data_IF_052323712126
#
_entry.id   IF_052323712126
#
_cell.length_a   1.000
_cell.length_b   1.000
_cell.length_c   1.000
_cell.angle_alpha   90.00
_cell.angle_beta   90.00
_cell.angle_gamma   90.00
#
_symmetry.space_group_name_H-M   'P 1'
#
loop_
_entity.id
_entity.type
_entity.pdbx_description
1 polymer ?
#
# COMPACT_ATOMS: atom_id res chain seq x y z
N UNK A 1 -14.82 -1.15 -6.39
CA UNK A 1 -14.26 -1.36 -5.41
C UNK A 1 -12.53 -1.63 -5.58
N UNK A 2 -12.28 -2.67 -6.88
CA UNK A 2 -10.31 -2.20 -7.37
C UNK A 2 -10.14 -1.04 -8.39
N UNK A 3 -10.61 -0.58 -9.08
CA UNK A 3 -10.27 0.60 -9.37
C UNK A 3 -10.46 1.78 -8.72
N UNK A 4 -10.81 1.88 -8.05
CA UNK A 4 -11.01 2.99 -6.59
C UNK A 4 -9.94 2.75 -5.83
N UNK A 5 -9.26 1.43 -5.44
CA UNK A 5 -7.71 1.44 -4.53
C UNK A 5 -6.73 1.77 -5.44
N UNK A 6 -6.75 1.62 -6.64
CA UNK A 6 -5.87 2.10 -7.31
C UNK A 6 -5.95 3.63 -7.65
N UNK A 7 -7.20 4.27 -7.92
CA UNK A 7 -7.19 5.94 -7.97
C UNK A 7 -6.97 6.32 -7.00
N UNK A 8 -7.44 6.19 -6.06
CA UNK A 8 -7.41 6.96 -4.47
C UNK A 8 -6.20 7.02 -3.90
N UNK A 9 -5.35 6.18 -4.14
CA UNK A 9 -3.82 5.55 -3.46
C UNK A 9 -3.13 6.41 -4.85
N UNK A 10 -3.66 6.87 -6.13
CA UNK A 10 -2.39 7.48 -7.02
C UNK A 10 -2.35 8.96 -6.76
N UNK A 11 -4.09 9.36 -6.47
CA UNK A 11 -4.27 10.52 -5.91
C UNK A 11 -3.48 11.11 -4.83
N UNK A 12 -3.58 10.39 -3.55
CA UNK A 12 -3.15 10.81 -2.35
C UNK A 12 -1.24 10.53 -2.56
N UNK A 13 -0.79 9.51 -3.24
CA UNK A 13 0.48 9.54 -3.72
C UNK A 13 1.18 11.05 -4.39
N UNK A 14 0.61 11.11 -5.66
CA UNK A 14 0.71 12.50 -6.37
C UNK A 14 0.72 13.62 -5.21
N UNK A 15 -0.46 13.48 -4.58
CA UNK A 15 -0.39 15.08 -3.52
C UNK A 15 0.81 14.75 -2.61
N UNK A 16 1.63 13.94 -1.82
CA UNK A 16 2.23 13.53 -0.94
C UNK A 16 3.47 13.91 -1.57
N UNK A 17 3.67 13.26 -2.09
CA UNK A 17 4.97 13.31 -3.25
C UNK A 17 5.57 13.38 -4.33
N UNK A 18 4.45 14.19 -5.15
CA UNK A 18 4.14 15.08 -6.25
C UNK A 18 5.16 14.59 -7.47
N UNK A 19 6.31 14.96 -7.81
CA UNK A 19 7.22 14.38 -8.97
C UNK A 19 7.75 13.25 -8.38
N UNK A 20 8.03 12.85 -7.02
CA UNK A 20 8.75 11.86 -6.77
C UNK A 20 7.36 10.34 -7.16
N UNK A 21 6.24 10.62 -7.01
CA UNK A 21 5.19 9.76 -7.24
C UNK A 21 5.45 9.01 -8.45
N UNK A 22 5.30 7.32 -8.23
CA UNK A 22 5.07 6.38 -9.66
C UNK A 22 3.56 6.03 -9.24
N UNK A 23 3.29 6.05 -10.40
CA UNK A 23 1.67 5.59 -10.47
C UNK A 23 1.50 4.20 -10.05
N UNK A 24 0.95 4.02 -9.59
CA UNK A 24 0.23 1.96 -9.56
C UNK A 24 -1.06 2.09 -10.34
N UNK A 25 -0.87 0.85 -10.50
CA UNK A 25 -1.93 0.18 -11.77
C UNK A 25 -2.58 -1.22 -11.14
N UNK A 26 -3.47 -1.81 -11.26
CA UNK A 26 -4.31 -2.88 -10.90
C UNK A 26 -3.27 -4.24 -11.37
N UNK A 27 -2.24 -4.44 -11.68
CA UNK A 27 -1.52 -5.41 -11.56
C UNK A 27 -0.93 -5.39 -10.45
N UNK A 28 0.26 -4.13 -10.31
CA UNK A 28 1.06 -3.96 -8.98
C UNK A 28 0.21 -3.67 -7.84
N UNK A 29 -0.72 -3.50 -7.75
CA UNK A 29 -2.16 -3.09 -6.77
C UNK A 29 -2.36 -4.86 -6.26
N UNK A 30 -2.57 -5.64 -7.20
CA UNK A 30 -2.72 -7.14 -6.88
C UNK A 30 -1.68 -7.56 -6.36
N UNK A 31 -0.49 -7.91 -6.88
CA UNK A 31 0.91 -8.14 -6.85
C UNK A 31 0.68 -7.38 -5.06
N UNK A 32 1.24 -6.51 -4.95
CA UNK A 32 0.99 -5.95 -3.59
C UNK A 32 0.26 -6.92 -2.44
N UNK A 33 -0.82 -6.50 -2.78
CA UNK A 33 -2.16 -7.15 -1.44
C UNK A 33 -1.72 -9.13 -1.50
N UNK A 34 -1.56 -9.53 -2.46
CA UNK A 34 -0.26 -10.86 -2.60
C UNK A 34 0.60 -10.83 -1.98
N UNK A 35 1.28 -10.11 -1.77
CA UNK A 35 2.39 -10.00 -0.76
C UNK A 35 1.98 -9.78 0.75
N UNK A 36 1.04 -8.85 1.01
CA UNK A 36 0.26 -8.82 1.91
C UNK A 36 -0.19 -10.26 2.64
N UNK A 37 -1.18 -11.37 2.12
CA UNK A 37 -1.66 -12.50 2.25
C UNK A 37 -0.54 -13.40 2.75
N UNK A 38 0.49 -13.29 1.75
CA UNK A 38 1.13 -13.79 1.76
C UNK A 38 2.28 -14.12 2.98
N UNK A 39 2.78 -12.86 3.38
CA UNK A 39 3.48 -12.45 4.65
C UNK A 39 2.95 -12.45 5.72
N UNK A 40 1.15 -12.65 5.36
CA UNK A 40 0.18 -13.19 6.58
C UNK A 40 0.12 -14.80 7.26
N UNK A 41 0.15 -15.44 5.60
CA UNK A 41 0.10 -16.38 5.61
C UNK A 41 1.97 -17.50 6.37
N UNK A 42 2.43 -16.92 6.09
CA UNK A 42 3.87 -17.34 6.91
C UNK A 42 4.34 -16.66 7.98
N UNK A 43 3.02 -16.08 8.57
CA UNK A 43 2.95 -15.51 10.10
C UNK A 43 4.39 -14.60 10.40
N UNK A 44 4.76 -13.55 9.44
CA UNK A 44 5.53 -12.76 9.42
C UNK A 44 4.67 -11.24 9.39
N UNK A 45 3.68 -11.30 9.89
CA UNK A 45 3.23 -10.17 9.75
C UNK A 45 3.56 -8.81 11.07
N UNK A 46 3.99 -9.63 12.00
CA UNK A 46 4.63 -8.79 13.22
C UNK A 46 6.43 -8.60 12.65
N UNK A 47 7.43 -9.04 11.75
CA UNK A 47 8.79 -8.69 11.37
C UNK A 47 8.74 -7.39 10.63
N UNK A 48 10.04 -6.96 10.57
CA UNK A 48 10.12 -5.30 10.52
C UNK A 48 10.39 -5.77 8.52
N UNK A 49 10.22 -4.24 7.91
CA UNK A 49 10.33 -4.62 6.33
C UNK A 49 11.64 -5.15 6.17
N UNK A 50 12.75 -4.52 6.87
CA UNK A 50 14.17 -4.91 6.80
C UNK A 50 14.23 -6.33 7.12
N UNK A 51 13.75 -6.74 8.03
CA UNK A 51 13.93 -8.52 8.05
C UNK A 51 13.05 -9.02 6.92
N UNK A 52 12.02 -8.87 6.36
CA UNK A 52 11.25 -9.83 5.07
C UNK A 52 12.01 -9.32 4.26
N UNK A 53 12.62 -7.85 3.61
CA UNK A 53 13.59 -7.90 2.41
C UNK A 53 15.12 -8.30 2.76
N UNK A 54 15.11 -8.73 3.99
CA UNK A 54 16.70 -9.12 3.91
C UNK A 54 17.12 -9.92 2.59
N UNK A 55 18.81 -10.04 2.74
CA UNK A 55 19.64 -10.95 1.72
C UNK A 55 19.22 -12.21 2.06
N UNK A 56 19.74 -12.43 3.22
CA UNK A 56 19.88 -14.10 3.63
C UNK A 56 18.47 -14.85 4.40
N UNK A 57 17.66 -14.18 5.09
CA UNK A 57 16.62 -14.76 5.64
C UNK A 57 15.09 -13.91 4.92
N UNK A 58 14.80 -12.69 4.35
CA UNK A 58 13.87 -12.74 3.33
C UNK A 58 13.35 -13.56 2.93
N UNK A 59 11.86 -12.94 2.94
CA UNK A 59 11.18 -13.68 2.00
C UNK A 59 11.31 -13.66 0.54
N UNK A 60 11.27 -14.58 0.18
CA UNK A 60 12.07 -14.54 -1.79
C UNK A 60 10.93 -14.19 -2.43
N UNK A 61 9.51 -14.49 -2.04
CA UNK A 61 8.19 -14.24 -2.98
C UNK A 61 8.43 -12.73 -2.97
N UNK A 62 8.42 -11.58 -1.79
CA UNK A 62 8.16 -10.20 -1.18
C UNK A 62 9.48 -9.54 -2.63
N UNK A 63 10.28 -10.22 -1.98
CA UNK A 63 11.86 -9.75 -2.53
C UNK A 63 11.69 -9.50 -4.32
N UNK A 64 10.96 -10.76 -4.76
CA UNK A 64 11.05 -10.53 -6.46
C UNK A 64 10.29 -9.86 -6.62
N UNK A 65 9.27 -9.65 -5.68
CA UNK A 65 7.92 -8.69 -6.57
C UNK A 65 8.37 -7.20 -6.33
N UNK A 66 8.95 -6.84 -5.22
CA UNK A 66 9.43 -5.36 -4.92
C UNK A 66 10.53 -5.32 -4.43
N UNK A 67 11.01 -3.92 -4.81
CA UNK A 67 12.05 -3.09 -3.64
C UNK A 67 11.26 -2.75 -2.33
N UNK A 68 12.37 -2.68 -0.81
CA UNK A 68 11.70 -2.26 0.06
C UNK A 68 11.02 -1.26 -0.33
N UNK A 69 12.07 -0.03 -1.25
CA UNK A 69 11.44 1.24 -1.07
C UNK A 69 9.94 1.61 -1.44
N UNK A 70 9.48 0.63 -2.97
CA UNK A 70 8.52 1.17 -3.44
C UNK A 70 7.08 0.14 -2.43
N UNK A 71 7.71 -0.91 -2.16
CA UNK A 71 6.32 -1.99 -0.89
C UNK A 71 6.39 -0.56 0.17
N UNK A 72 7.72 -0.13 0.62
CA UNK A 72 7.19 0.79 1.88
C UNK A 72 6.23 1.66 1.55
N UNK A 73 6.61 2.49 0.12
CA UNK A 73 5.71 2.96 -0.63
C UNK A 73 4.62 3.24 -0.34
N UNK A 74 4.07 2.15 -1.30
CA UNK A 74 2.63 1.63 -1.28
C UNK A 74 1.88 1.45 -0.02
N UNK A 75 2.67 0.49 0.98
CA UNK A 75 2.44 0.51 2.58
C UNK A 75 1.77 2.02 3.07
N UNK A 76 2.67 3.08 2.66
CA UNK A 76 2.11 4.06 3.49
C UNK A 76 1.12 5.11 3.09
N UNK A 77 0.85 4.75 1.51
CA UNK A 77 0.18 5.61 0.73
C UNK A 77 -1.07 5.30 0.08
N UNK A 78 -1.68 3.82 0.42
CA UNK A 78 -2.39 2.79 0.30
C UNK A 78 -3.89 3.74 1.03
N UNK A 79 -4.73 4.07 -0.45
CA UNK A 79 -6.25 4.60 0.17
C UNK A 79 -7.35 3.78 -0.15
N UNK A 80 -8.35 3.72 0.03
CA UNK A 80 -9.55 2.97 -0.10
C UNK A 80 -10.24 3.73 -0.56
N UNK A 81 -10.64 4.93 -0.03
CA UNK A 81 -11.47 6.05 -0.42
C UNK A 81 -11.01 7.87 -0.79
N UNK A 82 -11.57 8.91 -0.96
CA UNK A 82 -11.49 9.72 -1.54
C UNK A 82 -10.97 10.63 -0.41
N UNK A 83 -10.03 11.32 -0.16
CA UNK A 83 -9.20 12.44 0.89
C UNK A 83 -10.10 13.38 1.23
N UNK A 84 -10.51 13.75 -0.63
CA UNK A 84 -10.88 14.88 -0.38
C UNK A 84 -12.83 15.26 -0.10
N UNK A 85 -13.34 14.50 -0.14
CA UNK A 85 -15.11 13.99 0.41
C UNK A 85 -14.83 14.23 2.27
N UNK A 86 -13.50 13.56 2.80
CA UNK A 86 -13.31 13.53 4.10
C UNK A 86 -14.18 14.67 5.20
N UNK A 87 -13.97 15.60 4.60
CA UNK A 87 -14.14 16.76 6.05
C UNK A 87 -15.61 17.05 5.75
N UNK A 88 -16.51 16.15 4.50
CA UNK A 88 -18.23 16.07 4.72
C UNK A 88 -18.46 14.98 4.97
N UNK A 89 -17.46 14.04 5.13
CA UNK A 89 -18.30 12.54 5.10
C UNK A 89 -18.06 12.14 6.96
N UNK A 90 -17.01 12.89 7.49
CA UNK A 90 -16.06 12.76 8.90
C UNK A 90 -17.77 13.32 10.19
N UNK A 91 -18.92 14.70 9.34
CA UNK A 91 -19.78 14.85 10.13
C UNK A 91 -20.96 14.09 9.92
N UNK A 92 -21.28 12.90 9.18
CA UNK A 92 -22.24 12.29 9.23
C UNK A 92 -21.58 10.94 9.66
N UNK A 93 -20.53 10.15 9.41
CA UNK A 93 -19.96 8.97 9.45
C UNK A 93 -19.08 8.87 10.49
N UNK A 94 -18.67 8.48 11.68
CA UNK A 94 -17.75 7.53 12.70
C UNK A 94 -16.59 7.04 12.23
N UNK A 95 -16.67 6.34 10.87
CA UNK A 95 -15.80 5.40 10.42
C UNK A 95 -14.64 6.14 9.84
N UNK A 96 -15.78 7.04 8.63
CA UNK A 96 -14.59 7.82 8.10
C UNK A 96 -13.09 8.34 8.65
N UNK A 97 -12.11 7.76 7.82
CA UNK A 97 -10.95 7.72 7.62
C UNK A 97 -10.02 8.90 8.40
N UNK A 98 -9.05 8.86 8.95
CA UNK A 98 -8.20 10.29 9.35
C UNK A 98 -7.38 10.93 8.53
#
# INVERSE_FOLDING_TARGET
MKDDVVEFTNREGSRVKQTAWRDTDAIEMKAFIGCLVHIGAMRQSGSSLEFIFSAIEGNALVKASFSLKRFSCLLNYLRFDDKSTQTVRCEEDSFTPF
#
